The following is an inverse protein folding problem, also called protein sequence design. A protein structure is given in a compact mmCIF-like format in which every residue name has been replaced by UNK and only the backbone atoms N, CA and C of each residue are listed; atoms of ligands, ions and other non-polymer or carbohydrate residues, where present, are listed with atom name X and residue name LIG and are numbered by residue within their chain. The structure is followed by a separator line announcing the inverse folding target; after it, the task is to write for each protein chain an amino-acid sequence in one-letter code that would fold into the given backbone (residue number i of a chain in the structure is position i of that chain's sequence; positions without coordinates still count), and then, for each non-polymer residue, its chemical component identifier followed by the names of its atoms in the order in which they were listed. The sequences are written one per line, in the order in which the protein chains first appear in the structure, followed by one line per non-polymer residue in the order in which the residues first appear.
data_IF_642022877852
#
_entry.id   IF_642022877852
#
_cell.length_a   1.000
_cell.length_b   1.000
_cell.length_c   1.000
_cell.angle_alpha   90.00
_cell.angle_beta   90.00
_cell.angle_gamma   90.00
#
_symmetry.space_group_name_H-M   'P 1'
#
loop_
_entity.id
_entity.type
_entity.pdbx_description
1 polymer ?
#
# COMPACT_ATOMS: atom_id res chain seq x y z
N UNK A 1 14.41 -121.52 -3.40
CA UNK A 1 14.40 -119.96 -2.48
C UNK A 1 15.85 -119.93 -2.27
N UNK A 2 16.29 -118.72 -2.94
CA UNK A 2 17.63 -118.40 -2.35
C UNK A 2 17.90 -118.22 -0.99
N UNK A 3 18.67 -118.20 0.35
CA UNK A 3 18.45 -117.74 1.02
C UNK A 3 18.99 -116.06 1.16
N UNK A 4 18.39 -115.22 2.42
CA UNK A 4 19.16 -114.01 1.77
C UNK A 4 20.73 -113.82 1.80
N UNK A 5 21.65 -114.52 2.72
CA UNK A 5 23.31 -114.53 2.73
C UNK A 5 23.30 -114.94 1.56
N UNK A 6 23.00 -116.12 1.21
CA UNK A 6 23.37 -116.46 -0.46
C UNK A 6 23.61 -115.33 -1.62
N UNK A 7 22.44 -114.43 -1.30
CA UNK A 7 21.96 -113.11 -2.13
C UNK A 7 23.00 -112.27 -2.06
N UNK A 8 23.44 -111.59 -0.95
CA UNK A 8 24.10 -111.03 -0.18
C UNK A 8 25.71 -111.13 -1.36
N UNK A 9 26.04 -112.42 -0.69
CA UNK A 9 27.27 -113.60 -1.45
C UNK A 9 27.55 -113.29 -2.77
N UNK A 10 26.46 -113.52 -3.49
CA UNK A 10 26.38 -113.69 -4.56
C UNK A 10 27.15 -112.10 -5.55
N UNK A 11 25.90 -110.46 -4.79
CA UNK A 11 26.32 -109.57 -5.08
C UNK A 11 27.72 -108.88 -4.70
N UNK A 12 28.17 -109.47 -3.48
CA UNK A 12 29.59 -109.06 -3.47
C UNK A 12 30.62 -109.73 -4.03
N UNK A 13 30.16 -110.67 -4.95
CA UNK A 13 31.21 -111.45 -6.21
C UNK A 13 31.26 -110.50 -7.65
N UNK A 14 30.28 -110.19 -7.52
CA UNK A 14 29.56 -108.91 -8.45
C UNK A 14 30.33 -107.81 -8.73
N UNK A 15 30.43 -107.17 -7.65
CA UNK A 15 31.50 -105.98 -6.97
C UNK A 15 32.56 -106.04 -7.41
N UNK A 16 33.75 -106.84 -7.76
CA UNK A 16 34.61 -107.11 -8.65
C UNK A 16 35.23 -106.11 -10.34
N UNK A 17 33.19 -106.37 -10.95
CA UNK A 17 33.44 -106.26 -12.25
C UNK A 17 33.04 -104.61 -12.32
N UNK A 18 33.24 -103.73 -13.43
CA UNK A 18 33.85 -102.53 -13.24
C UNK A 18 32.18 -101.74 -13.90
N UNK A 19 31.36 -102.65 -14.24
CA UNK A 19 29.89 -102.33 -14.81
C UNK A 19 28.99 -102.20 -13.24
N UNK A 20 29.10 -103.01 -12.49
CA UNK A 20 28.82 -103.08 -10.95
C UNK A 20 28.73 -101.55 -10.52
N UNK A 21 29.70 -100.72 -10.42
CA UNK A 21 30.11 -99.74 -10.14
C UNK A 21 29.57 -98.88 -11.07
N UNK A 22 29.20 -98.68 -12.36
CA UNK A 22 28.84 -97.83 -13.57
C UNK A 22 27.86 -97.71 -14.10
N UNK A 23 27.26 -98.53 -14.00
CA UNK A 23 25.45 -99.32 -15.03
C UNK A 23 25.06 -100.42 -13.95
N UNK A 24 24.97 -99.86 -12.60
CA UNK A 24 23.66 -100.25 -11.97
C UNK A 24 22.64 -99.85 -12.49
N UNK A 25 21.19 -101.07 -12.80
CA UNK A 25 20.28 -100.62 -13.08
C UNK A 25 19.18 -99.56 -12.70
N UNK A 26 18.86 -98.01 -13.01
CA UNK A 26 18.18 -97.30 -12.31
C UNK A 26 19.03 -96.55 -11.00
N UNK A 27 20.40 -96.14 -11.23
CA UNK A 27 21.21 -95.16 -10.73
C UNK A 27 22.20 -95.05 -11.79
N UNK A 28 22.61 -93.75 -11.11
CA UNK A 28 23.59 -92.93 -12.24
C UNK A 28 24.84 -93.37 -11.28
N UNK A 29 25.99 -93.47 -12.31
CA UNK A 29 27.55 -93.31 -11.54
C UNK A 29 27.50 -92.74 -10.27
N UNK A 30 28.18 -92.96 -8.75
CA UNK A 30 28.69 -92.24 -7.85
C UNK A 30 29.19 -91.23 -8.04
N UNK A 31 28.75 -89.71 -8.11
CA UNK A 31 29.70 -88.63 -8.21
C UNK A 31 30.36 -87.97 -6.79
N UNK A 32 29.36 -88.37 -5.62
CA UNK A 32 30.09 -88.15 -4.54
C UNK A 32 32.08 -88.16 -4.09
N UNK A 33 32.74 -89.44 -4.71
CA UNK A 33 33.89 -89.17 -4.91
C UNK A 33 34.37 -87.92 -5.58
N UNK A 34 33.83 -87.36 -6.12
CA UNK A 34 34.51 -86.09 -6.95
C UNK A 34 33.97 -85.09 -6.69
N UNK A 35 33.33 -84.69 -5.29
CA UNK A 35 32.54 -83.71 -4.88
C UNK A 35 33.77 -82.78 -4.28
N UNK A 36 33.59 -81.16 -4.18
CA UNK A 36 34.43 -80.34 -3.39
C UNK A 36 34.22 -81.33 -1.80
N UNK A 37 35.31 -81.24 -0.96
CA UNK A 37 35.71 -81.74 0.49
C UNK A 37 34.60 -80.95 1.26
N UNK A 38 33.36 -81.24 1.91
CA UNK A 38 32.62 -80.71 2.80
C UNK A 38 31.33 -80.30 2.14
N UNK A 39 30.94 -80.58 1.07
CA UNK A 39 29.81 -80.47 0.01
C UNK A 39 28.59 -81.94 0.03
N UNK A 40 27.57 -81.26 0.84
CA UNK A 40 26.65 -82.51 1.08
C UNK A 40 25.48 -82.60 -0.25
N UNK A 41 25.57 -83.38 -1.21
CA UNK A 41 24.84 -83.70 -2.16
C UNK A 41 23.42 -83.34 -1.89
N UNK A 42 22.98 -84.26 -1.05
CA UNK A 42 21.75 -83.81 -0.62
C UNK A 42 20.69 -82.63 -0.39
N UNK A 43 21.99 -82.01 0.57
CA UNK A 43 21.64 -80.56 1.02
C UNK A 43 22.05 -79.41 0.40
N UNK A 44 23.42 -79.06 -0.68
CA UNK A 44 23.31 -77.97 -1.43
C UNK A 44 22.83 -78.50 -2.59
N UNK A 45 21.96 -77.45 -3.15
CA UNK A 45 21.74 -76.29 -4.29
C UNK A 45 22.49 -75.51 -4.90
N UNK A 46 22.74 -76.48 -6.31
CA UNK A 46 23.86 -76.34 -6.99
C UNK A 46 22.95 -75.10 -8.37
N UNK A 47 24.05 -73.76 -8.44
CA UNK A 47 23.64 -72.89 -9.08
C UNK A 47 24.32 -71.44 -8.83
N UNK A 48 24.27 -70.34 -9.69
CA UNK A 48 24.49 -69.24 -8.86
C UNK A 48 22.94 -68.37 -8.27
N UNK A 49 22.92 -68.34 -7.17
CA UNK A 49 22.28 -67.48 -6.70
C UNK A 49 21.86 -65.87 -7.22
N UNK A 50 20.81 -65.05 -7.59
CA UNK A 50 21.36 -63.84 -8.10
C UNK A 50 21.20 -62.96 -7.02
N UNK A 51 22.58 -61.91 -7.32
CA UNK A 51 22.84 -61.21 -6.09
C UNK A 51 22.04 -59.70 -6.48
N UNK A 52 20.92 -59.71 -5.01
CA UNK A 52 19.75 -58.75 -4.92
C UNK A 52 20.86 -57.47 -4.24
N UNK A 53 21.57 -56.80 -5.43
CA UNK A 53 22.24 -55.28 -5.05
C UNK A 53 21.38 -54.41 -4.19
N UNK A 54 19.99 -53.76 -5.29
CA UNK A 54 19.80 -52.95 -4.08
C UNK A 54 18.10 -53.11 -4.18
N UNK A 55 16.90 -52.55 -3.30
CA UNK A 55 15.73 -52.65 -3.34
C UNK A 55 14.92 -51.49 -4.15
N UNK A 56 14.05 -51.86 -4.99
CA UNK A 56 13.33 -50.63 -5.57
C UNK A 56 13.05 -49.05 -4.92
N UNK A 57 13.01 -49.65 -3.27
CA UNK A 57 12.81 -48.47 -2.52
C UNK A 57 14.10 -47.86 -2.37
N UNK A 58 14.94 -48.46 -2.47
CA UNK A 58 16.12 -47.72 -2.02
C UNK A 58 16.46 -46.72 -3.00
N UNK A 59 15.79 -46.99 -4.20
CA UNK A 59 16.36 -46.19 -5.49
C UNK A 59 15.39 -45.37 -5.80
N UNK A 60 14.07 -45.46 -5.28
CA UNK A 60 12.80 -44.58 -5.62
C UNK A 60 12.90 -43.66 -4.34
N UNK A 61 12.99 -43.59 -3.05
CA UNK A 61 12.81 -42.74 -2.34
C UNK A 61 14.70 -42.60 -1.74
N UNK A 62 15.33 -41.35 -2.07
CA UNK A 62 16.65 -40.74 -1.54
C UNK A 62 16.59 -41.06 0.01
N UNK A 63 17.74 -41.62 0.54
CA UNK A 63 18.16 -41.80 1.54
C UNK A 63 18.08 -40.89 2.56
N UNK A 64 18.66 -39.19 2.09
CA UNK A 64 18.47 -38.03 2.68
C UNK A 64 17.27 -37.84 3.38
N UNK A 65 17.66 -36.98 4.21
CA UNK A 65 15.94 -36.44 4.80
C UNK A 65 15.08 -34.88 4.05
N UNK A 66 14.32 -35.01 3.71
CA UNK A 66 13.60 -34.10 3.22
C UNK A 66 14.67 -32.55 3.74
N UNK A 67 14.37 -32.23 5.17
CA UNK A 67 15.30 -31.24 5.08
C UNK A 67 16.53 -30.81 5.13
N UNK A 68 17.25 -32.05 4.68
CA UNK A 68 18.84 -31.62 4.48
C UNK A 68 18.90 -31.43 2.92
N UNK A 69 17.56 -32.26 1.70
CA UNK A 69 17.33 -31.70 0.66
C UNK A 69 17.25 -30.10 0.52
N UNK A 70 16.19 -29.85 1.13
CA UNK A 70 15.94 -28.64 1.03
C UNK A 70 16.57 -27.08 1.43
N UNK A 71 17.62 -27.41 2.58
CA UNK A 71 19.24 -26.69 2.82
C UNK A 71 20.03 -26.81 2.04
N UNK A 72 20.33 -27.83 0.95
CA UNK A 72 21.31 -28.05 -0.05
C UNK A 72 20.73 -27.00 -0.86
N UNK A 73 19.32 -27.15 -1.38
CA UNK A 73 19.13 -26.41 -2.66
C UNK A 73 19.01 -25.29 -2.48
N UNK A 74 18.70 -24.38 -1.11
CA UNK A 74 18.74 -23.17 -0.69
C UNK A 74 19.82 -22.52 -1.18
N UNK A 75 20.70 -23.37 -0.43
CA UNK A 75 22.59 -22.58 -0.07
C UNK A 75 22.65 -22.75 -1.75
N UNK A 76 22.33 -23.94 -2.83
CA UNK A 76 22.39 -23.46 -4.18
C UNK A 76 21.80 -22.18 -5.01
N UNK A 77 20.73 -22.27 -4.50
CA UNK A 77 19.67 -21.27 -5.43
C UNK A 77 20.05 -20.15 -5.82
N UNK A 78 20.93 -18.76 -4.89
CA UNK A 78 21.25 -17.93 -5.93
C UNK A 78 21.89 -18.24 -7.06
N UNK A 79 23.15 -19.35 -6.70
CA UNK A 79 24.25 -19.67 -8.11
C UNK A 79 23.35 -20.04 -9.07
N UNK A 80 22.42 -20.85 -9.01
CA UNK A 80 21.50 -21.76 -9.65
C UNK A 80 20.51 -20.91 -10.26
N UNK A 81 19.70 -19.78 -10.05
CA UNK A 81 18.96 -18.24 -10.52
C UNK A 81 20.24 -17.81 -11.61
N UNK A 82 21.29 -17.31 -10.98
CA UNK A 82 22.30 -16.68 -11.98
C UNK A 82 22.73 -17.17 -12.74
N UNK A 83 23.02 -18.91 -12.96
CA UNK A 83 23.50 -19.17 -13.90
C UNK A 83 22.74 -20.28 -15.00
N UNK A 84 21.44 -20.48 -14.81
CA UNK A 84 20.37 -21.07 -15.55
C UNK A 84 18.87 -20.11 -15.58
N UNK A 85 19.05 -19.01 -14.86
CA UNK A 85 17.67 -18.35 -14.95
C UNK A 85 16.52 -18.98 -14.03
N UNK A 86 16.74 -20.02 -13.17
CA UNK A 86 15.44 -21.13 -12.68
C UNK A 86 15.26 -20.43 -11.25
N UNK A 87 13.98 -20.30 -10.83
CA UNK A 87 13.63 -19.49 -9.87
C UNK A 87 12.58 -20.38 -9.29
N UNK A 88 12.22 -20.29 -7.50
CA UNK A 88 10.85 -20.87 -7.57
C UNK A 88 9.93 -20.18 -7.61
N UNK A 89 8.90 -20.80 -8.08
CA UNK A 89 7.52 -20.73 -7.81
C UNK A 89 7.26 -19.32 -6.65
N UNK A 90 6.78 -18.34 -7.39
CA UNK A 90 6.04 -17.00 -6.84
C UNK A 90 6.97 -15.99 -6.80
N UNK A 91 8.82 -16.80 -7.08
CA UNK A 91 9.84 -15.29 -6.98
C UNK A 91 9.77 -14.56 -8.19
N UNK A 92 9.77 -13.40 -7.66
CA UNK A 92 9.92 -12.11 -8.87
C UNK A 92 11.58 -12.53 -9.09
N UNK A 93 12.12 -12.34 -10.41
CA UNK A 93 13.41 -12.06 -11.07
C UNK A 93 13.46 -10.85 -10.73
N UNK A 94 14.76 -9.93 -10.06
CA UNK A 94 14.79 -8.83 -9.70
C UNK A 94 16.47 -8.64 -10.12
N UNK A 95 16.61 -7.24 -11.19
CA UNK A 95 17.74 -7.85 -12.19
C UNK A 95 18.27 -5.92 -11.64
N UNK A 96 17.54 -5.52 -10.47
CA UNK A 96 17.67 -4.24 -9.81
C UNK A 96 18.41 -4.13 -8.85
N UNK A 97 19.76 -3.53 -8.37
CA UNK A 97 20.45 -3.66 -7.07
C UNK A 97 20.55 -2.15 -7.03
N UNK A 98 20.41 -1.06 -5.96
CA UNK A 98 19.73 -1.57 -4.45
C UNK A 98 18.39 -2.40 -4.91
N UNK A 99 17.74 -2.82 -3.91
CA UNK A 99 15.81 -3.06 -4.14
C UNK A 99 15.42 -1.64 -3.90
N UNK A 100 14.09 -1.89 -4.64
CA UNK A 100 13.22 -0.67 -4.20
C UNK A 100 12.68 -0.35 -2.66
N UNK A 101 12.77 0.72 -2.56
CA UNK A 101 11.94 0.64 -1.01
C UNK A 101 10.34 0.66 -0.83
N UNK A 102 10.42 -0.25 -0.11
CA UNK A 102 8.97 -0.67 -0.08
C UNK A 102 7.58 0.38 -0.03
N UNK A 103 8.07 1.59 0.84
CA UNK A 103 7.21 2.60 0.78
C UNK A 103 7.61 3.72 -0.87
N UNK A 104 7.79 3.42 -1.67
CA UNK A 104 8.23 3.81 -3.10
C UNK A 104 7.01 3.88 -3.52
N UNK A 105 6.59 4.66 -3.87
CA UNK A 105 5.37 4.51 -5.35
C UNK A 105 5.93 5.29 -6.74
N UNK A 106 5.09 3.75 -7.69
CA UNK A 106 5.43 4.05 -8.94
C UNK A 106 5.15 5.62 -9.30
N UNK A 107 5.78 6.13 -10.67
CA UNK A 107 5.07 7.44 -11.39
C UNK A 107 5.58 8.46 -10.93
N UNK A 108 4.89 9.62 -11.74
CA UNK A 108 4.92 10.67 -11.33
C UNK A 108 4.36 11.50 -10.40
N UNK A 109 4.74 12.00 -8.96
CA UNK A 109 4.31 12.63 -8.14
C UNK A 109 4.01 14.19 -8.46
N UNK A 110 2.80 13.99 -9.22
CA UNK A 110 1.77 15.12 -8.92
C UNK A 110 2.11 16.15 -7.85
N UNK A 111 1.91 17.14 -7.81
CA UNK A 111 1.86 18.42 -6.62
C UNK A 111 0.72 18.85 -6.49
N UNK A 112 -0.51 17.88 -6.30
CA UNK A 112 -2.03 18.02 -6.08
C UNK A 112 -2.26 18.56 -4.67
N UNK A 113 -2.92 19.46 -4.60
CA UNK A 113 -3.04 20.00 -2.96
C UNK A 113 -4.66 19.32 -2.98
N UNK A 114 -4.77 17.91 -2.74
CA UNK A 114 -6.35 17.78 -2.60
C UNK A 114 -7.14 18.12 -1.18
N UNK A 115 -6.58 19.27 -0.99
CA UNK A 115 -7.39 19.88 0.42
C UNK A 115 -7.74 21.19 0.12
N UNK A 116 -7.47 21.54 -0.94
CA UNK A 116 -7.95 22.85 -2.44
C UNK A 116 -7.45 24.27 -1.50
N UNK A 117 -6.62 23.83 -0.54
CA UNK A 117 -6.34 25.07 0.36
C UNK A 117 -5.85 26.82 -0.58
N UNK A 118 -5.06 26.34 -1.97
CA UNK A 118 -4.91 27.14 -2.53
C UNK A 118 -6.04 27.32 -3.41
N UNK A 119 -6.68 26.68 -3.82
CA UNK A 119 -7.88 26.90 -4.77
C UNK A 119 -8.89 28.12 -4.04
N UNK A 120 -8.90 28.06 -2.62
CA UNK A 120 -9.62 28.96 -1.56
C UNK A 120 -8.67 30.31 -2.16
N UNK A 121 -7.89 30.58 -2.12
CA UNK A 121 -6.98 31.71 -1.67
C UNK A 121 -7.08 32.32 -3.49
N UNK A 122 -7.22 31.73 -4.03
CA UNK A 122 -7.10 32.17 -5.75
C UNK A 122 -9.05 32.74 -5.81
N UNK A 123 -9.77 31.83 -5.95
CA UNK A 123 -11.34 32.72 -5.86
C UNK A 123 -11.25 33.63 -4.85
N UNK A 124 -10.66 33.98 -3.64
CA UNK A 124 -10.86 35.07 -3.00
C UNK A 124 -10.62 36.47 -4.01
N UNK A 125 -11.75 36.86 -4.67
CA UNK A 125 -11.16 38.59 -5.29
C UNK A 125 -10.73 39.85 -4.68
N UNK A 126 -11.19 39.88 -3.31
CA UNK A 126 -11.25 40.53 -2.87
C UNK A 126 -10.38 39.71 -1.03
N UNK A 127 -9.04 40.90 -1.41
CA UNK A 127 -8.49 40.63 0.22
C UNK A 127 -8.26 41.41 1.65
N UNK A 128 -9.38 40.28 1.94
CA UNK A 128 -10.00 40.89 3.70
C UNK A 128 -8.88 40.60 4.31
N UNK A 129 -7.64 41.29 4.11
CA UNK A 129 -6.27 41.90 4.76
C UNK A 129 -6.28 43.52 4.72
N UNK A 130 -6.90 43.70 3.94
CA UNK A 130 -6.89 45.04 2.99
C UNK A 130 -7.97 45.61 4.20
N UNK A 131 -8.97 44.84 5.31
CA UNK A 131 -9.10 45.76 6.15
C UNK A 131 -7.66 45.96 7.22
N UNK A 132 -6.66 46.94 6.83
CA UNK A 132 -5.40 47.63 7.62
C UNK A 132 -5.61 48.85 8.06
N UNK A 133 -5.76 48.44 9.27
CA UNK A 133 -5.86 49.71 9.90
C UNK A 133 -4.46 50.61 9.18
N UNK A 134 -5.05 51.34 9.05
CA UNK A 134 -4.42 53.00 7.74
C UNK A 134 -4.40 53.79 8.87
N UNK A 135 -3.20 54.83 8.29
CA UNK A 135 -2.79 56.00 9.23
C UNK A 135 -4.36 56.50 8.85
N UNK A 136 -4.53 57.52 10.40
CA UNK A 136 -5.43 58.77 10.22
C UNK A 136 -5.89 59.17 8.80
N UNK A 137 -4.72 59.93 8.79
CA UNK A 137 -4.48 60.86 7.10
C UNK A 137 -5.13 60.30 6.08
N UNK A 138 -4.91 58.84 5.78
CA UNK A 138 -4.65 57.93 4.50
C UNK A 138 -6.44 57.88 4.48
N UNK A 139 -7.33 57.71 5.48
CA UNK A 139 -8.57 57.02 6.12
C UNK A 139 -8.93 58.52 5.46
N UNK A 140 -8.87 59.96 5.85
CA UNK A 140 -9.06 60.98 5.66
C UNK A 140 -9.14 61.54 4.43
N UNK A 141 -7.91 60.94 4.05
CA UNK A 141 -7.98 61.12 2.49
C UNK A 141 -8.92 60.67 1.26
N UNK A 142 -9.41 59.10 1.85
CA UNK A 142 -10.10 58.49 1.28
C UNK A 142 -11.45 58.28 1.13
N UNK A 143 -11.78 59.57 2.25
CA UNK A 143 -12.93 59.48 2.44
C UNK A 143 -13.50 61.02 1.96
N UNK A 144 -12.46 61.58 1.79
CA UNK A 144 -12.82 62.90 1.09
C UNK A 144 -12.79 62.78 -0.70
N UNK A 145 -12.39 61.64 -0.89
CA UNK A 145 -11.91 61.05 -2.36
C UNK A 145 -13.19 60.18 -3.23
N UNK A 146 -13.66 59.06 -2.01
CA UNK A 146 -14.22 57.86 -2.36
C UNK A 146 -15.92 58.52 -2.28
N UNK A 147 -16.49 57.92 -2.97
CA UNK A 147 -17.99 58.29 -2.65
C UNK A 147 -19.01 57.41 -1.92
N UNK A 148 -18.93 57.81 -0.44
CA UNK A 148 -19.76 56.91 0.19
C UNK A 148 -21.22 56.43 -0.54
N UNK A 149 -21.30 55.31 -0.57
CA UNK A 149 -22.88 54.31 -0.64
C UNK A 149 -23.86 55.03 0.32
N UNK A 150 -24.64 55.49 -0.17
CA UNK A 150 -26.08 56.27 0.72
C UNK A 150 -25.68 56.89 1.52
N UNK A 151 -24.63 58.23 1.70
CA UNK A 151 -24.50 59.53 2.26
C UNK A 151 -24.37 60.33 1.22
N UNK A 152 -24.79 61.81 1.98
CA UNK A 152 -24.10 63.01 1.06
C UNK A 152 -22.44 62.65 0.86
N UNK A 153 -21.98 62.99 0.31
CA UNK A 153 -20.68 64.07 0.30
C UNK A 153 -20.23 64.95 0.76
N UNK A 154 -19.49 64.76 2.12
CA UNK A 154 -18.99 66.00 2.81
C UNK A 154 -17.64 66.18 2.57
N UNK A 155 -17.60 67.72 2.27
CA UNK A 155 -16.45 68.12 1.70
C UNK A 155 -15.69 68.97 2.35
N UNK A 156 -16.44 69.57 3.64
CA UNK A 156 -16.05 70.59 4.68
C UNK A 156 -16.12 70.16 5.83
N UNK A 157 -16.03 70.55 6.81
CA UNK A 157 -16.01 70.17 8.22
C UNK A 157 -17.55 71.49 8.15
N UNK A 158 -18.52 70.68 9.20
CA UNK A 158 -19.47 71.65 9.71
C UNK A 158 -18.40 73.04 10.32
N UNK A 159 -19.04 74.36 10.56
CA UNK A 159 -18.19 74.79 11.48
C UNK A 159 -19.18 74.66 12.89
N UNK A 160 -18.13 74.31 14.16
CA UNK A 160 -18.88 74.68 15.52
C UNK A 160 -20.04 75.24 15.61
N UNK A 161 -20.36 76.74 15.35
CA UNK A 161 -21.39 77.03 15.40
C UNK A 161 -22.67 76.59 14.41
N UNK A 162 -22.38 75.53 13.80
CA UNK A 162 -23.92 75.05 12.89
C UNK A 162 -24.38 73.67 13.79
N UNK A 163 -24.40 73.92 14.85
CA UNK A 163 -24.93 72.38 15.47
C UNK A 163 -26.46 72.02 14.88
N UNK A 164 -27.05 70.81 15.38
CA UNK A 164 -28.34 70.34 14.61
C UNK A 164 -29.25 70.76 15.23
N UNK A 165 -29.66 71.92 16.11
CA UNK A 165 -30.28 72.42 16.38
C UNK A 165 -30.39 73.97 15.51
N UNK A 166 -29.44 74.77 15.01
CA UNK A 166 -29.53 75.78 14.22
C UNK A 166 -29.70 75.47 12.38
N UNK A 167 -30.54 76.25 12.18
CA UNK A 167 -31.08 76.39 11.27
C UNK A 167 -30.00 76.76 9.95
N UNK A 168 -29.83 76.04 8.61
CA UNK A 168 -29.07 77.22 7.70
C UNK A 168 -30.13 77.98 7.06
N UNK A 169 -29.44 78.99 7.07
CA UNK A 169 -30.19 80.50 6.33
C UNK A 169 -30.06 82.06 7.23
N UNK A 170 -30.26 82.91 6.59
CA UNK A 170 -30.26 84.22 6.78
C UNK A 170 -32.06 84.00 7.85
N UNK A 171 -32.39 84.40 8.71
CA UNK A 171 -33.47 84.34 9.92
C UNK A 171 -34.22 85.76 9.68
N UNK A 172 -35.31 85.88 8.80
CA UNK A 172 -36.26 86.76 9.01
C UNK A 172 -37.06 86.94 9.70
N UNK A 173 -36.74 88.09 10.67
CA UNK A 173 -37.19 88.29 11.79
C UNK A 173 -38.53 89.23 11.57
N UNK A 174 -39.67 88.52 11.18
CA UNK A 174 -41.09 89.01 11.12
C UNK A 174 -41.55 89.36 12.79
N UNK A 175 -41.37 90.59 13.04
CA UNK A 175 -41.95 91.40 14.39
C UNK A 175 -43.40 91.79 13.77
N UNK A 176 -44.26 91.01 14.53
CA UNK A 176 -45.62 90.99 14.58
C UNK A 176 -46.15 92.20 15.52
N UNK A 177 -45.63 93.85 15.41
CA UNK A 177 -46.02 94.70 15.89
C UNK A 177 -47.24 94.83 15.56
N UNK A 178 -48.74 94.76 16.37
CA UNK A 178 -49.74 94.86 16.74
C UNK A 178 -50.32 96.38 15.74
N UNK A 179 -51.03 96.01 14.71
CA UNK A 179 -51.28 97.02 13.39
C UNK A 179 -52.28 97.75 14.25
N UNK A 180 -52.51 97.46 15.30
CA UNK A 180 -53.49 97.96 16.48
C UNK A 180 -52.90 99.68 16.92
N UNK A 181 -51.60 99.70 16.87
CA UNK A 181 -51.08 100.92 17.65
C UNK A 181 -50.50 101.99 16.27
N UNK A 182 -51.30 101.38 15.10
CA UNK A 182 -50.72 102.52 14.15
C UNK A 182 -51.90 103.61 13.73
N UNK A 183 -53.44 102.54 14.11
CA UNK A 183 -54.29 103.35 13.78
C UNK A 183 -54.87 104.17 15.09
N UNK A 184 -54.27 104.10 16.35
CA UNK A 184 -54.40 104.86 17.14
C UNK A 184 -53.82 106.46 17.61
N UNK A 185 -53.44 106.34 16.62
CA UNK A 185 -52.19 107.89 16.45
C UNK A 185 -52.84 108.84 15.28
N UNK A 186 -53.71 108.24 14.42
CA UNK A 186 -54.57 109.02 13.60
C UNK A 186 -55.85 109.93 13.76
N UNK A 187 -56.40 109.37 15.34
CA UNK A 187 -57.64 110.34 15.46
C UNK A 187 -57.33 111.74 16.39
N UNK A 188 -55.89 111.85 17.05
CA UNK A 188 -55.56 112.70 17.77
C UNK A 188 -55.50 114.97 16.70
N UNK A 189 -55.17 114.49 15.63
CA UNK A 189 -54.73 115.29 14.83
C UNK A 189 -55.96 116.20 13.91
N UNK A 190 -56.83 116.26 13.96
CA UNK A 190 -57.78 116.51 13.50
C UNK A 190 -58.89 117.51 14.45
N UNK A 191 -58.38 118.59 15.18
CA UNK A 191 -58.93 119.36 15.50
C UNK A 191 -59.12 121.30 15.28
N UNK A 192 -60.17 121.49 14.77
CA UNK A 192 -60.13 122.66 14.26
C UNK A 192 -59.88 124.03 15.26
N UNK A 193 -59.06 124.98 14.28
CA UNK A 193 -59.25 126.45 14.94
C UNK A 193 -59.17 127.14 13.81
N UNK A 194 -60.87 128.02 14.02
CA UNK A 194 -61.03 129.00 12.90
C UNK A 194 -60.88 130.51 13.47
N UNK A 195 -60.34 130.93 12.23
CA UNK A 195 -59.79 132.51 12.42
C UNK A 195 -61.24 133.79 12.67
N UNK A 196 -60.44 134.75 13.87
CA UNK A 196 -61.96 135.52 14.52
C UNK A 196 -61.43 136.84 14.06
N UNK A 197 -61.96 137.81 12.97
CA UNK A 197 -61.56 139.43 13.19
C UNK A 197 -60.22 140.41 13.54
#
# INVERSE_FOLDING_TARGET
MKTGFEAFRAELRETAYKSYWRDEVGKIPDQVPNLPVGMDPENTTFGSKPLKVTTAAELVNPKKCRALINYESSVGHDLYCRSHNSYEPGEQKRVMDPSLPKDMVFGVKHVVDNTGRHVKKLLQWIDQSIISMTSRSMAEYKDLLYYPLGKGRVRTGVPVENDAGSNFGEAGVFEYTGQLDFISRSDKLAGRQKPAA
#
